data_IF_776811726978
#
_entry.id   IF_776811726978
#
_cell.length_a   1.000
_cell.length_b   1.000
_cell.length_c   1.000
_cell.angle_alpha   90.00
_cell.angle_beta   90.00
_cell.angle_gamma   90.00
#
_symmetry.space_group_name_H-M   'P 1'
#
loop_
_entity.id
_entity.type
_entity.pdbx_description
1 polymer ?
#
# COMPACT_ATOMS: atom_id res chain seq x y z
N UNK A 1 41.03 -26.57 -7.38
CA UNK A 1 39.33 -26.79 -7.57
C UNK A 1 39.01 -26.44 -5.94
N UNK A 2 38.35 -25.23 -5.85
CA UNK A 2 37.60 -24.79 -4.72
C UNK A 2 36.87 -23.88 -4.90
N UNK A 3 35.16 -24.01 -4.54
CA UNK A 3 34.02 -23.62 -4.86
C UNK A 3 34.03 -21.85 -4.94
N UNK A 4 33.26 -21.82 -5.75
CA UNK A 4 32.25 -20.58 -5.93
C UNK A 4 31.29 -20.50 -4.78
N UNK A 5 31.07 -19.74 -4.06
CA UNK A 5 29.79 -19.09 -3.50
C UNK A 5 29.40 -17.76 -4.10
N UNK A 6 27.95 -18.23 -5.10
CA UNK A 6 27.55 -17.07 -5.37
C UNK A 6 26.63 -16.69 -4.50
N UNK A 7 26.75 -15.44 -4.20
CA UNK A 7 25.62 -14.98 -2.99
C UNK A 7 24.50 -14.44 -4.31
N UNK A 8 23.64 -15.61 -3.79
CA UNK A 8 22.26 -14.99 -4.77
C UNK A 8 21.49 -14.03 -3.95
N UNK A 9 22.20 -12.46 -4.52
CA UNK A 9 21.14 -11.32 -4.20
C UNK A 9 19.77 -11.47 -4.53
N UNK A 10 18.92 -12.64 -4.31
CA UNK A 10 17.31 -12.14 -4.80
C UNK A 10 16.74 -10.74 -4.38
N UNK A 11 16.20 -10.12 -5.72
CA UNK A 11 16.11 -9.10 -5.62
C UNK A 11 15.27 -8.70 -4.41
N UNK A 12 15.25 -7.90 -3.00
CA UNK A 12 14.16 -7.33 -2.26
C UNK A 12 12.75 -6.67 -2.46
N UNK A 13 12.88 -6.89 -3.24
CA UNK A 13 11.33 -6.78 -4.02
C UNK A 13 10.08 -7.16 -3.28
N UNK A 14 10.62 -8.82 -3.91
CA UNK A 14 9.64 -9.66 -3.89
C UNK A 14 8.97 -9.81 -2.47
N UNK A 15 9.96 -9.63 -1.07
CA UNK A 15 9.65 -10.24 0.09
C UNK A 15 8.49 -8.39 0.75
N UNK A 16 9.04 -7.51 0.10
CA UNK A 16 8.46 -6.30 -0.21
C UNK A 16 6.88 -6.49 -0.23
N UNK A 17 6.65 -6.71 -1.27
CA UNK A 17 5.24 -7.04 -1.88
C UNK A 17 4.23 -7.95 -1.74
N UNK A 18 5.31 -9.11 -0.69
CA UNK A 18 4.58 -10.34 0.25
C UNK A 18 3.90 -9.76 1.71
N UNK A 19 4.91 -8.97 2.05
CA UNK A 19 4.65 -8.35 3.18
C UNK A 19 3.70 -6.94 3.05
N UNK A 20 3.58 -6.31 2.05
CA UNK A 20 2.01 -4.98 1.71
C UNK A 20 0.79 -6.20 1.67
N UNK A 21 0.87 -6.94 0.25
CA UNK A 21 0.24 -7.88 0.37
C UNK A 21 -0.59 -8.25 1.30
N UNK A 22 0.32 -9.30 2.22
CA UNK A 22 0.02 -9.59 3.89
C UNK A 22 -1.08 -8.34 5.08
N UNK A 23 -0.42 -7.27 4.85
CA UNK A 23 -0.88 -6.42 5.43
C UNK A 23 -2.21 -5.47 4.87
N UNK A 24 -2.38 -4.97 3.82
CA UNK A 24 -3.66 -5.14 3.02
C UNK A 24 -4.54 -6.12 3.03
N UNK A 25 -4.41 -7.25 3.46
CA UNK A 25 -5.43 -8.15 3.73
C UNK A 25 -6.07 -8.36 4.86
N UNK A 26 -4.80 -7.80 5.94
CA UNK A 26 -5.43 -7.75 7.27
C UNK A 26 -6.48 -6.35 7.62
N UNK A 27 -5.67 -5.32 6.56
CA UNK A 27 -6.61 -4.12 6.64
C UNK A 27 -7.89 -4.39 5.70
N UNK A 28 -7.95 -4.82 4.77
CA UNK A 28 -9.60 -5.55 3.91
C UNK A 28 -10.17 -6.06 5.14
N UNK A 29 -9.80 -6.92 6.11
CA UNK A 29 -11.15 -7.89 7.00
C UNK A 29 -10.91 -7.05 7.72
N UNK A 30 -10.48 -5.99 8.57
CA UNK A 30 -9.95 -4.79 9.59
C UNK A 30 -11.81 -3.68 9.43
N UNK A 31 -11.62 -3.55 7.40
CA UNK A 31 -12.58 -2.38 6.77
C UNK A 31 -13.75 -3.54 6.23
N UNK A 32 -14.16 -4.76 6.64
CA UNK A 32 -15.01 -5.38 6.02
C UNK A 32 -15.01 -5.25 4.52
N UNK A 33 -14.08 -5.46 3.91
CA UNK A 33 -13.77 -4.52 2.30
C UNK A 33 -14.17 -6.37 1.54
N UNK A 34 -14.45 -6.25 0.66
CA UNK A 34 -14.48 -6.58 -0.37
C UNK A 34 -14.55 -6.09 -2.15
N UNK A 35 -14.03 -7.33 -3.07
CA UNK A 35 -13.78 -6.49 -4.18
C UNK A 35 -14.84 -7.39 -5.26
N UNK A 36 -15.16 -6.81 -6.90
CA UNK A 36 -16.10 -7.59 -7.32
C UNK A 36 -15.10 -8.48 -8.10
N UNK A 37 -13.63 -8.43 -8.44
CA UNK A 37 -13.12 -9.42 -9.01
C UNK A 37 -11.92 -9.11 -8.47
N UNK A 38 -10.74 -10.17 -8.91
CA UNK A 38 -9.29 -10.02 -8.30
C UNK A 38 -8.72 -8.96 -9.26
N UNK A 39 -8.70 -7.89 -10.93
CA UNK A 39 -8.54 -6.88 -11.27
C UNK A 39 -8.64 -6.01 -10.52
N UNK A 40 -9.73 -5.54 -10.15
CA UNK A 40 -10.50 -4.49 -8.77
C UNK A 40 -9.67 -4.64 -7.52
N UNK A 41 -9.27 -5.67 -6.62
CA UNK A 41 -8.41 -6.16 -6.13
C UNK A 41 -7.43 -5.99 -5.99
N UNK A 42 -6.87 -6.27 -7.28
CA UNK A 42 -4.91 -6.04 -7.43
C UNK A 42 -5.06 -4.69 -7.61
N UNK A 43 -5.92 -4.07 -8.14
CA UNK A 43 -5.75 -2.28 -8.43
C UNK A 43 -6.01 -1.41 -7.07
N UNK A 44 -6.88 -1.77 -6.41
CA UNK A 44 -7.12 -1.99 -4.65
C UNK A 44 -5.86 -1.82 -4.41
N UNK A 45 -5.02 -2.55 -4.10
CA UNK A 45 -3.70 -3.34 -3.28
C UNK A 45 -2.89 -2.26 -3.80
N UNK A 46 -2.65 -1.84 -5.18
CA UNK A 46 -1.41 -1.33 -5.64
C UNK A 46 -1.48 0.18 -5.39
N UNK A 47 -3.37 0.90 -5.14
CA UNK A 47 -3.41 1.80 -5.29
C UNK A 47 -2.81 2.21 -2.94
N UNK A 48 -3.86 0.75 -2.24
CA UNK A 48 -3.76 0.97 -0.76
C UNK A 48 -1.93 1.06 -0.23
N UNK A 49 -1.21 0.71 -1.26
CA UNK A 49 0.58 0.25 -1.13
C UNK A 49 1.18 1.47 -1.34
N UNK A 50 1.02 2.18 -2.41
CA UNK A 50 1.36 3.54 -2.74
C UNK A 50 0.90 4.33 -1.57
N UNK A 51 0.12 4.47 -1.02
CA UNK A 51 -0.68 4.70 0.02
C UNK A 51 0.15 4.51 1.11
N UNK A 52 0.15 3.51 2.00
CA UNK A 52 1.29 3.51 3.00
C UNK A 52 2.82 3.94 3.11
N UNK A 53 3.19 3.89 1.49
CA UNK A 53 4.45 4.30 1.17
C UNK A 53 4.07 5.74 1.02
N UNK A 54 3.83 6.69 0.82
CA UNK A 54 3.46 7.67 1.08
C UNK A 54 3.04 8.35 2.62
N UNK A 55 2.58 7.48 3.27
CA UNK A 55 2.52 7.63 4.63
C UNK A 55 3.76 7.75 5.45
N UNK A 56 4.44 6.94 5.24
CA UNK A 56 5.65 6.69 6.25
C UNK A 56 6.39 7.17 5.40
N UNK A 57 6.72 7.51 4.37
CA UNK A 57 7.59 8.66 3.87
C UNK A 57 7.49 10.06 4.28
N UNK A 58 6.26 10.45 4.58
CA UNK A 58 5.42 11.63 4.75
C UNK A 58 5.68 11.87 6.52
N UNK A 59 5.09 10.67 7.48
CA UNK A 59 6.14 11.04 8.75
C UNK A 59 7.11 10.32 9.23
N UNK A 60 8.44 9.92 8.43
CA UNK A 60 9.25 9.96 8.52
C UNK A 60 10.15 11.33 8.22
N UNK A 61 9.69 12.32 7.13
CA UNK A 61 10.16 13.85 6.86
C UNK A 61 10.44 14.11 7.97
N UNK A 62 9.21 14.11 8.75
CA UNK A 62 8.94 15.08 10.03
C UNK A 62 8.50 16.16 9.56
N UNK A 63 7.79 16.79 8.33
CA UNK A 63 7.78 18.35 7.80
C UNK A 63 6.29 18.87 8.13
N UNK A 64 5.36 18.04 8.73
CA UNK A 64 4.00 17.64 9.17
C UNK A 64 3.77 18.39 10.68
N UNK A 65 3.16 19.48 11.19
CA UNK A 65 1.88 19.07 12.48
C UNK A 65 1.46 18.15 13.17
N UNK A 66 1.18 17.13 11.97
CA UNK A 66 0.52 15.74 12.64
C UNK A 66 1.08 14.96 11.39
N UNK A 67 0.95 13.24 11.99
CA UNK A 67 1.10 12.00 11.29
C UNK A 67 -0.28 12.05 10.49
N UNK A 68 0.20 11.31 9.30
CA UNK A 68 -0.89 10.31 8.34
C UNK A 68 -0.95 9.25 9.09
N UNK A 69 -2.10 8.45 8.94
CA UNK A 69 -2.55 7.35 9.47
C UNK A 69 -3.66 6.34 8.37
N UNK A 70 -3.21 5.38 8.08
CA UNK A 70 -4.06 4.03 7.21
C UNK A 70 -5.33 4.22 8.00
N UNK A 71 -6.29 4.07 7.32
CA UNK A 71 -7.99 4.83 7.22
C UNK A 71 -8.81 3.89 6.22
N UNK A 72 -9.84 4.02 6.33
CA UNK A 72 -11.02 4.09 5.51
C UNK A 72 -10.80 3.80 4.01
N UNK A 73 -10.17 4.91 3.71
CA UNK A 73 -9.77 5.49 2.21
C UNK A 73 -8.80 4.98 1.41
N UNK A 74 -7.63 4.02 1.98
CA UNK A 74 -6.40 3.74 2.02
C UNK A 74 -6.43 3.43 0.73
N UNK A 75 -7.10 2.61 0.14
CA UNK A 75 -7.39 1.92 -0.96
C UNK A 75 -8.09 2.80 -1.97
N UNK A 76 -8.18 4.20 -1.95
CA UNK A 76 -8.73 5.42 -3.03
C UNK A 76 -7.67 6.34 -3.50
N UNK A 77 -7.54 6.53 -4.20
CA UNK A 77 -6.71 7.61 -4.91
C UNK A 77 -7.02 9.19 -4.59
N UNK A 78 -6.34 9.95 -4.74
CA UNK A 78 -6.83 11.09 -4.53
C UNK A 78 -8.25 11.89 -5.31
N UNK A 79 -8.25 11.86 -6.23
CA UNK A 79 -9.51 11.83 -7.67
C UNK A 79 -10.43 10.81 -7.09
N UNK A 80 -10.86 9.89 -7.06
CA UNK A 80 -11.59 8.96 -6.30
C UNK A 80 -12.02 9.36 -5.05
N UNK A 81 -11.07 9.70 -4.37
CA UNK A 81 -11.46 10.59 -3.18
C UNK A 81 -12.54 11.64 -3.07
N UNK A 82 -11.95 12.39 -3.71
CA UNK A 82 -13.02 13.75 -4.36
C UNK A 82 -14.15 13.60 -4.95
N UNK A 83 -14.15 12.47 -5.88
CA UNK A 83 -15.08 12.42 -7.14
C UNK A 83 -16.20 11.96 -6.20
N UNK A 84 -16.06 10.87 -5.03
CA UNK A 84 -17.23 10.36 -4.05
C UNK A 84 -17.56 11.08 -2.88
N UNK A 85 -16.28 11.72 -2.33
CA UNK A 85 -16.77 12.31 -0.73
C UNK A 85 -16.57 13.70 -0.45
N UNK A 86 -16.32 14.55 -1.70
CA UNK A 86 -15.70 16.08 -2.08
C UNK A 86 -17.10 16.36 -2.62
N UNK A 87 -18.14 17.44 -2.52
CA UNK A 87 -18.71 18.40 -3.13
C UNK A 87 -18.20 19.02 -4.62
N UNK A 88 -17.90 18.64 -5.08
CA UNK A 88 -17.56 19.69 -6.69
C UNK A 88 -18.77 20.76 -6.51
N UNK A 89 -18.47 21.67 -5.74
CA UNK A 89 -19.38 23.04 -5.71
C UNK A 89 -18.43 24.45 -6.13
#
# INVERSE_FOLDING_TARGET
>A
MASSSVGSSVPNNDHHDLLMLDRFHRWMAFHDRSYPNDDEKLHRFEVYRHNIEYIERTNRDGGLGYQLGENDFTDLTSEEFAARYTSAD
#
